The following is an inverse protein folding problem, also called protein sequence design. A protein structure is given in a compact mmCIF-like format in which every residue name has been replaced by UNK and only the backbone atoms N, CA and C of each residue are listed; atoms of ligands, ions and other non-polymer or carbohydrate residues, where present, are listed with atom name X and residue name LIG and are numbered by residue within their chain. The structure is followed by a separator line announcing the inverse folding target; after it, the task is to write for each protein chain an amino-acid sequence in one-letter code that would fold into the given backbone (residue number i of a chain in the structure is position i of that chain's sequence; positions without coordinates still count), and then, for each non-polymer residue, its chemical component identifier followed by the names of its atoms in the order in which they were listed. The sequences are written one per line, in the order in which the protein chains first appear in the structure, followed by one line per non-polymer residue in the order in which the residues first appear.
data_IF_826728004341
#
_entry.id   IF_826728004341
#
_cell.length_a   1.000
_cell.length_b   1.000
_cell.length_c   1.000
_cell.angle_alpha   90.00
_cell.angle_beta   90.00
_cell.angle_gamma   90.00
#
_symmetry.space_group_name_H-M   'P 1'
#
loop_
_entity.id
_entity.type
_entity.pdbx_description
1 polymer ?
#
# COMPACT_ATOMS: atom_id res chain seq x y z
N UNK A 1 19.85 0.74 -32.43
CA UNK A 1 18.98 1.37 -32.15
C UNK A 1 19.30 3.05 -32.57
N UNK A 2 18.70 3.80 -33.09
CA UNK A 2 19.30 5.03 -33.35
C UNK A 2 19.90 5.90 -31.84
N UNK A 3 20.42 6.71 -31.75
CA UNK A 3 20.47 7.75 -30.76
C UNK A 3 19.41 8.45 -29.73
N UNK A 4 18.68 8.88 -30.79
CA UNK A 4 17.34 9.17 -30.59
C UNK A 4 16.43 8.20 -29.80
N UNK A 5 16.27 7.09 -30.06
CA UNK A 5 15.23 5.78 -29.37
C UNK A 5 16.08 5.45 -27.97
N UNK A 6 17.66 5.90 -27.82
CA UNK A 6 17.93 5.12 -26.51
C UNK A 6 17.99 6.26 -25.39
N UNK A 7 17.85 7.49 -26.05
CA UNK A 7 17.41 9.01 -25.31
C UNK A 7 15.59 9.19 -24.79
N UNK A 8 15.05 8.36 -26.15
CA UNK A 8 13.36 8.32 -25.79
C UNK A 8 13.19 7.17 -24.35
N UNK A 9 14.03 6.08 -24.93
CA UNK A 9 13.92 4.96 -23.91
C UNK A 9 14.25 5.22 -22.50
N UNK A 10 15.47 5.79 -22.00
CA UNK A 10 15.54 6.87 -20.97
C UNK A 10 14.29 7.74 -20.27
N UNK A 11 14.38 8.58 -21.34
CA UNK A 11 13.49 9.84 -21.04
C UNK A 11 11.79 8.88 -19.98
N UNK A 12 11.68 7.57 -21.06
CA UNK A 12 10.33 6.97 -20.35
C UNK A 12 10.93 6.25 -19.06
N UNK A 13 11.81 5.59 -19.05
CA UNK A 13 11.94 4.87 -17.44
C UNK A 13 11.92 6.27 -16.76
N UNK A 14 12.92 6.77 -16.62
CA UNK A 14 12.54 8.37 -15.69
C UNK A 14 11.40 8.65 -15.75
N UNK A 15 10.63 8.88 -16.38
CA UNK A 15 8.82 9.46 -16.61
C UNK A 15 8.37 8.19 -15.53
N UNK A 16 8.34 7.09 -15.88
CA UNK A 16 7.93 5.56 -14.81
C UNK A 16 8.26 5.28 -13.97
N UNK A 17 9.48 6.01 -13.51
CA UNK A 17 10.13 5.81 -12.10
C UNK A 17 9.49 6.93 -11.19
N UNK A 18 9.47 8.07 -11.95
CA UNK A 18 8.56 9.72 -11.01
C UNK A 18 7.30 9.04 -11.09
N UNK A 19 6.76 8.55 -11.89
CA UNK A 19 5.00 7.91 -11.98
C UNK A 19 5.32 6.75 -10.59
N UNK A 20 5.76 5.86 -10.54
CA UNK A 20 5.80 4.99 -9.45
C UNK A 20 5.89 5.89 -7.85
N UNK A 21 7.27 6.58 -7.95
CA UNK A 21 7.62 7.33 -6.70
C UNK A 21 6.35 7.64 -6.18
N UNK A 22 5.90 8.67 -6.83
CA UNK A 22 4.09 9.29 -6.47
C UNK A 22 3.09 8.13 -5.81
N UNK A 23 3.35 7.46 -6.92
CA UNK A 23 2.77 6.42 -6.07
C UNK A 23 3.04 5.41 -5.05
N UNK A 24 3.63 5.34 -4.77
CA UNK A 24 4.73 5.29 -3.37
C UNK A 24 4.57 6.28 -2.38
N UNK A 25 4.51 7.62 -2.63
CA UNK A 25 4.29 8.41 -1.67
C UNK A 25 2.81 8.55 -1.49
N UNK A 26 2.03 8.05 -2.57
CA UNK A 26 0.91 8.23 -1.92
C UNK A 26 0.29 6.87 -1.10
N UNK A 27 0.64 5.85 -1.37
CA UNK A 27 0.92 4.73 -0.74
C UNK A 27 0.89 5.10 1.22
N UNK A 28 2.36 5.39 0.98
CA UNK A 28 2.80 6.10 2.34
C UNK A 28 1.56 6.88 3.24
N UNK A 29 1.30 8.38 2.52
CA UNK A 29 0.87 9.39 2.87
C UNK A 29 -0.70 8.61 3.67
N UNK A 30 -1.35 7.75 2.76
CA UNK A 30 -2.29 6.72 3.06
C UNK A 30 -2.56 5.60 4.37
N UNK A 31 -0.97 5.37 4.71
CA UNK A 31 -1.05 4.62 5.82
C UNK A 31 -0.56 5.30 6.90
N UNK A 32 0.10 6.49 6.72
CA UNK A 32 0.24 7.91 7.49
C UNK A 32 -0.91 8.26 8.50
N UNK A 33 -1.82 8.30 7.09
CA UNK A 33 -3.35 8.83 7.40
C UNK A 33 -3.63 8.27 8.36
N UNK A 34 -3.81 6.92 8.05
CA UNK A 34 -4.62 5.60 9.04
C UNK A 34 -3.83 5.86 10.39
N UNK A 35 -2.99 5.61 10.65
CA UNK A 35 -1.82 5.86 12.07
C UNK A 35 -3.08 6.56 12.29
N UNK A 36 -2.82 8.10 11.68
CA UNK A 36 -3.28 9.35 13.06
C UNK A 36 -4.67 9.03 13.24
N UNK A 37 -5.57 8.24 12.39
CA UNK A 37 -6.91 8.16 12.31
C UNK A 37 -7.09 7.15 13.36
N UNK A 38 -6.78 5.89 13.68
CA UNK A 38 -6.78 5.03 14.60
C UNK A 38 -6.01 5.26 16.01
N UNK A 39 -5.41 6.20 16.02
CA UNK A 39 -4.78 6.79 17.71
C UNK A 39 -5.37 7.74 17.95
N UNK A 40 -6.63 8.57 16.73
CA UNK A 40 -7.09 9.76 17.32
C UNK A 40 -8.61 8.81 18.22
N UNK A 41 -9.04 7.87 17.52
CA UNK A 41 -10.14 7.31 17.67
C UNK A 41 -10.01 6.42 18.80
N UNK A 42 -8.86 5.55 18.94
CA UNK A 42 -8.45 4.99 20.17
C UNK A 42 -8.34 5.69 21.36
N UNK A 43 -7.36 7.14 21.15
CA UNK A 43 -7.43 8.50 22.48
C UNK A 43 -8.62 8.57 22.86
N UNK A 44 -9.71 8.98 21.92
CA UNK A 44 -11.43 9.22 21.99
C UNK A 44 -12.07 8.02 23.34
N UNK A 45 -11.61 6.98 22.72
CA UNK A 45 -12.48 5.65 23.18
C UNK A 45 -12.10 5.16 24.89
N UNK A 46 -10.64 5.75 24.87
CA UNK A 46 -9.84 5.34 26.08
C UNK A 46 -10.42 6.67 27.44
N UNK A 47 -10.40 8.13 26.41
CA UNK A 47 -11.40 9.17 27.54
C UNK A 47 -12.62 8.62 27.71
N UNK A 48 -13.67 8.37 27.14
CA UNK A 48 -15.03 8.00 27.11
C UNK A 48 -15.34 6.84 28.09
N UNK A 49 -14.16 5.86 28.18
CA UNK A 49 -13.79 4.42 28.82
C UNK A 49 -13.64 5.42 30.52
N UNK A 50 -13.02 5.51 30.45
CA UNK A 50 -12.09 5.87 31.70
C UNK A 50 -13.48 7.04 32.56
N UNK A 51 -13.95 7.87 31.60
CA UNK A 51 -14.82 8.64 32.48
C UNK A 51 -16.27 7.66 33.01
N UNK A 52 -16.62 6.54 31.96
CA UNK A 52 -18.18 5.87 32.39
C UNK A 52 -17.30 4.89 32.92
N UNK A 53 -16.36 4.61 34.09
CA UNK A 53 -16.30 2.76 34.78
C UNK A 53 -17.76 2.84 35.05
N UNK A 54 -17.71 1.12 35.11
CA UNK A 54 -18.81 1.21 35.82
C UNK A 54 -20.45 1.25 35.15
N UNK A 55 -20.29 1.81 34.40
CA UNK A 55 -21.84 2.70 33.37
C UNK A 55 -21.78 1.81 31.90
N UNK A 56 -21.65 0.13 32.10
CA UNK A 56 -21.87 -0.70 30.64
C UNK A 56 -22.21 -1.69 30.77
N UNK A 57 -23.68 -1.60 30.10
CA UNK A 57 -23.91 -3.16 29.70
C UNK A 57 -22.85 -3.63 29.07
N UNK A 58 -23.50 -5.04 29.58
CA UNK A 58 -22.77 -6.52 29.21
C UNK A 58 -22.47 -6.04 27.79
N UNK A 59 -23.50 -5.81 26.46
CA UNK A 59 -23.27 -5.65 25.21
C UNK A 59 -22.50 -4.75 24.82
N UNK A 60 -22.71 -3.34 25.78
CA UNK A 60 -22.15 -2.21 25.29
C UNK A 60 -20.44 -2.40 25.63
N UNK A 61 -20.34 -3.16 26.44
CA UNK A 61 -18.83 -3.58 27.36
C UNK A 61 -18.55 -4.76 26.08
N UNK A 62 -18.91 -5.76 25.50
CA UNK A 62 -18.51 -6.61 24.04
C UNK A 62 -18.35 -5.58 23.05
N UNK A 63 -18.92 -4.68 22.41
CA UNK A 63 -18.98 -4.04 21.08
C UNK A 63 -18.11 -2.83 21.57
N UNK A 64 -17.23 -2.34 22.48
CA UNK A 64 -16.82 -1.37 22.69
C UNK A 64 -15.42 -2.42 22.68
N UNK A 65 -14.81 -3.82 23.32
CA UNK A 65 -14.01 -4.20 23.28
C UNK A 65 -13.37 -4.83 21.74
N UNK A 66 -14.70 -5.35 21.24
CA UNK A 66 -14.72 -5.83 19.57
C UNK A 66 -13.81 -4.70 18.57
N UNK A 67 -14.51 -3.68 19.22
CA UNK A 67 -14.33 -2.00 18.12
C UNK A 67 -12.98 -2.14 18.78
N UNK A 68 -12.61 -1.61 19.92
CA UNK A 68 -11.10 -0.99 20.31
C UNK A 68 -10.17 -2.25 19.50
N UNK A 69 -10.40 -3.62 19.59
CA UNK A 69 -9.65 -4.72 19.15
C UNK A 69 -9.31 -4.60 17.78
N UNK A 70 -9.90 -3.90 16.89
CA UNK A 70 -10.09 -3.65 15.41
C UNK A 70 -8.96 -3.01 15.28
N UNK A 71 -9.67 -1.70 16.23
CA UNK A 71 -8.60 -0.15 15.87
C UNK A 71 -7.23 -0.74 16.12
N UNK A 72 -6.91 -1.44 16.77
CA UNK A 72 -5.50 -1.95 17.40
C UNK A 72 -4.98 -2.51 16.13
N UNK A 73 -5.78 -3.62 16.17
CA UNK A 73 -4.92 -4.52 15.02
C UNK A 73 -4.84 -3.09 13.57
N UNK A 74 -5.97 -2.36 13.01
CA UNK A 74 -5.38 -1.70 12.01
C UNK A 74 -4.42 -0.31 12.41
N UNK A 75 -4.09 -0.08 13.51
CA UNK A 75 -3.19 0.53 13.86
C UNK A 75 -1.76 -0.21 13.69
N UNK A 76 -1.47 -1.42 14.33
CA UNK A 76 -0.19 -2.34 14.35
C UNK A 76 -0.38 -2.49 12.56
N UNK A 77 -1.07 -2.72 12.02
CA UNK A 77 -1.14 -3.22 10.20
C UNK A 77 -0.46 -2.23 10.21
N UNK A 78 -1.01 -0.66 9.86
CA UNK A 78 -0.13 0.12 9.47
C UNK A 78 1.12 0.63 9.83
N UNK A 79 1.50 0.21 10.93
CA UNK A 79 2.83 0.25 11.57
C UNK A 79 3.77 -0.44 10.86
N UNK A 80 3.41 -1.46 10.53
CA UNK A 80 4.36 -2.43 10.16
C UNK A 80 4.47 -2.11 8.35
N UNK A 81 3.28 -1.14 8.12
CA UNK A 81 4.01 -0.63 6.82
C UNK A 81 5.47 0.26 6.49
N UNK A 82 6.12 0.79 7.72
CA UNK A 82 7.04 1.76 8.36
C UNK A 82 8.27 1.06 7.97
N UNK A 83 8.16 -0.50 7.99
CA UNK A 83 9.28 -1.33 8.72
C UNK A 83 10.44 -1.33 7.11
N UNK A 84 11.57 -1.41 7.45
CA UNK A 84 12.95 -1.28 6.18
C UNK A 84 12.49 -2.69 5.24
N UNK A 85 11.95 -2.62 4.02
CA UNK A 85 12.44 -3.84 3.15
C UNK A 85 13.31 -4.09 2.81
N UNK A 86 14.08 -5.32 2.99
CA UNK A 86 15.70 -5.53 2.71
C UNK A 86 15.60 -7.40 2.30
N UNK A 87 14.52 -7.74 2.43
CA UNK A 87 14.30 -9.38 2.00
C UNK A 87 12.69 -9.56 1.39
N UNK A 88 11.92 -8.99 1.79
CA UNK A 88 10.44 -9.39 1.67
C UNK A 88 10.08 -8.84 -0.35
N UNK A 89 10.78 -8.55 -0.99
CA UNK A 89 10.19 -8.01 -2.33
C UNK A 89 10.46 -9.72 -2.75
N UNK A 90 11.46 -10.47 -2.73
CA UNK A 90 11.92 -12.04 -3.45
C UNK A 90 10.38 -12.64 -3.01
N UNK A 91 10.40 -12.56 -1.66
CA UNK A 91 8.55 -13.31 -1.23
C UNK A 91 7.49 -12.65 -2.01
N UNK A 92 7.38 -11.60 -2.69
CA UNK A 92 6.14 -10.67 -2.95
C UNK A 92 6.37 -11.45 -4.23
N UNK A 93 7.30 -11.15 -4.77
CA UNK A 93 7.69 -11.35 -6.20
C UNK A 93 6.97 -13.16 -6.92
N UNK A 94 7.31 -13.67 -5.86
CA UNK A 94 6.97 -15.36 -6.08
C UNK A 94 5.50 -15.43 -6.22
N UNK A 95 4.89 -14.27 -5.20
CA UNK A 95 3.73 -14.78 -5.22
C UNK A 95 2.48 -13.75 -6.72
N UNK A 96 3.29 -13.08 -7.19
CA UNK A 96 2.91 -12.14 -8.51
C UNK A 96 2.91 -13.08 -9.52
N UNK A 97 1.52 -13.18 -10.32
CA UNK A 97 1.67 -13.71 -11.46
C UNK A 97 2.82 -13.04 -12.48
N UNK A 98 2.96 -14.14 -13.23
CA UNK A 98 3.87 -13.76 -14.70
C UNK A 98 3.68 -12.51 -15.18
N UNK A 99 4.28 -11.56 -15.68
CA UNK A 99 3.91 -10.59 -16.99
C UNK A 99 3.39 -11.17 -18.16
N UNK A 100 2.65 -10.21 -18.55
CA UNK A 100 1.45 -10.51 -19.70
C UNK A 100 1.97 -9.41 -20.64
N UNK A 101 1.16 -9.78 -21.94
CA UNK A 101 1.44 -8.95 -22.88
C UNK A 101 0.12 -7.65 -22.92
N UNK A 102 -0.66 -8.15 -22.00
CA UNK A 102 -1.86 -7.00 -21.79
C UNK A 102 -1.38 -6.28 -20.41
N UNK A 103 -0.32 -6.38 -20.01
CA UNK A 103 0.26 -5.48 -18.61
C UNK A 103 0.36 -4.19 -18.68
N UNK A 104 -1.03 -3.56 -18.58
CA UNK A 104 -0.44 -1.69 -18.42
C UNK A 104 0.64 -1.50 -17.61
N UNK A 105 1.64 -0.93 -18.87
CA UNK A 105 3.46 -0.24 -18.06
C UNK A 105 3.33 0.64 -17.33
N UNK A 106 2.28 1.65 -17.19
CA UNK A 106 2.01 2.56 -16.52
C UNK A 106 1.65 2.41 -14.89
N UNK A 107 0.72 1.40 -14.75
CA UNK A 107 0.16 0.86 -13.85
C UNK A 107 1.31 0.31 -12.96
N UNK A 108 1.30 0.64 -11.50
CA UNK A 108 2.70 0.04 -10.69
C UNK A 108 2.66 -1.31 -10.14
N UNK A 109 1.14 -1.66 -10.28
CA UNK A 109 0.79 -3.08 -9.52
C UNK A 109 1.39 -3.96 -10.95
N UNK A 110 1.32 -3.90 -12.52
CA UNK A 110 1.69 -4.34 -13.33
C UNK A 110 3.30 -4.17 -13.22
N UNK A 111 3.88 -2.98 -13.43
CA UNK A 111 5.64 -3.42 -13.71
C UNK A 111 5.81 -3.92 -12.22
N UNK A 112 5.19 -4.31 -11.22
CA UNK A 112 5.61 -5.12 -10.09
C UNK A 112 6.19 -6.49 -10.91
N UNK A 113 5.50 -7.08 -11.86
CA UNK A 113 5.07 -8.21 -12.03
C UNK A 113 6.60 -8.50 -12.92
N UNK A 114 7.35 -7.70 -13.52
CA UNK A 114 8.39 -7.68 -14.62
C UNK A 114 9.74 -8.17 -14.24
N UNK A 115 10.62 -8.28 -14.58
CA UNK A 115 11.63 -8.43 -14.52
C UNK A 115 12.70 -7.33 -14.65
N UNK A 116 13.66 -6.50 -14.47
CA UNK A 116 14.11 -5.29 -15.14
C UNK A 116 14.54 -5.49 -16.95
N UNK A 117 15.26 -6.45 -17.18
CA UNK A 117 14.77 -6.54 -18.42
C UNK A 117 14.10 -6.80 -19.44
N UNK A 118 12.98 -7.77 -19.15
CA UNK A 118 11.84 -7.74 -19.33
C UNK A 118 11.10 -6.53 -19.19
N UNK A 119 11.13 -5.49 -18.78
CA UNK A 119 10.61 -4.63 -18.49
C UNK A 119 11.18 -3.65 -19.39
N UNK A 120 12.60 -3.31 -19.55
CA UNK A 120 12.92 -2.45 -20.95
C UNK A 120 12.35 -2.68 -22.54
N UNK A 121 12.52 -4.27 -22.15
CA UNK A 121 12.07 -4.97 -23.99
C UNK A 121 10.27 -4.59 -24.30
N UNK A 122 9.73 -4.75 -23.30
CA UNK A 122 8.25 -4.44 -23.34
C UNK A 122 7.66 -2.97 -23.80
N UNK A 123 8.66 -1.97 -22.57
CA UNK A 123 8.83 -0.60 -23.24
C UNK A 123 9.46 -0.31 -24.77
N UNK A 124 10.00 -0.56 -24.96
CA UNK A 124 11.06 -0.49 -25.74
C UNK A 124 9.69 -0.72 -27.26
N UNK A 125 9.53 -2.38 -27.24
CA UNK A 125 8.70 -2.93 -28.20
C UNK A 125 7.53 -2.21 -28.23
N UNK A 126 6.87 -1.73 -27.19
CA UNK A 126 5.40 -1.07 -26.83
C UNK A 126 5.03 0.49 -27.42
N UNK A 127 6.25 0.99 -26.90
CA UNK A 127 6.20 2.72 -26.96
C UNK A 127 7.39 3.16 -28.22
N UNK A 128 8.61 2.48 -28.49
CA UNK A 128 9.42 2.88 -29.55
C UNK A 128 9.35 2.03 -30.92
N UNK A 129 8.73 1.35 -31.00
CA UNK A 129 8.25 0.46 -32.04
C UNK A 129 9.60 -0.47 -32.80
N UNK A 130 10.20 -1.29 -31.70
CA UNK A 130 11.47 -1.46 -31.85
C UNK A 130 12.28 -2.56 -30.72
N UNK A 131 13.15 -3.40 -30.94
CA UNK A 131 13.85 -4.19 -29.75
C UNK A 131 14.45 -2.87 -29.20
N UNK A 132 14.87 -3.48 -27.98
CA UNK A 132 15.63 -2.65 -27.04
C UNK A 132 17.49 -2.40 -27.01
N UNK A 133 17.52 -2.63 -28.27
CA UNK A 133 18.88 -3.41 -28.29
C UNK A 133 20.22 -1.82 -28.97
N UNK A 134 21.11 -1.73 -28.31
CA UNK A 134 21.56 -2.23 -27.14
C UNK A 134 20.62 -1.76 -25.36
N UNK A 135 20.18 -3.03 -24.67
CA UNK A 135 20.26 -2.44 -23.56
C UNK A 135 21.62 -2.69 -22.51
N UNK A 136 21.78 -0.90 -21.98
CA UNK A 136 22.92 -0.70 -21.17
C UNK A 136 22.39 -1.00 -20.02
N UNK A 137 23.27 -0.94 -18.57
CA UNK A 137 23.07 -1.66 -17.59
C UNK A 137 22.11 -0.24 -16.55
N UNK A 138 22.11 0.89 -16.93
CA UNK A 138 21.39 1.88 -16.49
C UNK A 138 20.27 2.20 -16.94
N UNK A 139 19.95 1.51 -17.92
CA UNK A 139 18.38 1.14 -18.58
C UNK A 139 17.95 -0.01 -17.27
N UNK A 140 18.85 -1.01 -17.11
CA UNK A 140 18.63 -2.10 -16.07
C UNK A 140 18.15 -1.88 -14.26
N UNK A 141 18.92 -0.41 -14.17
CA UNK A 141 19.06 -0.20 -12.86
C UNK A 141 18.04 0.32 -12.42
N UNK A 142 17.56 1.48 -13.80
CA UNK A 142 16.36 1.87 -13.79
C UNK A 142 15.02 1.44 -13.50
N UNK A 143 15.01 0.24 -14.36
CA UNK A 143 13.80 -0.83 -14.47
C UNK A 143 13.74 -1.48 -12.63
N UNK A 144 14.81 -2.00 -12.65
CA UNK A 144 15.23 -2.47 -11.33
C UNK A 144 14.27 -1.36 -9.77
N UNK A 145 14.58 -0.58 -10.19
CA UNK A 145 14.07 0.45 -9.10
C UNK A 145 12.57 0.79 -9.26
N UNK A 146 12.17 1.27 -10.85
CA UNK A 146 10.77 0.65 -10.79
C UNK A 146 10.34 -0.30 -10.24
N UNK A 147 10.65 -1.82 -10.95
CA UNK A 147 9.81 -2.84 -10.70
C UNK A 147 9.52 -3.03 -8.51
N UNK A 148 10.81 -2.59 -8.23
CA UNK A 148 11.15 -2.67 -6.57
C UNK A 148 10.08 -1.43 -5.64
N UNK A 149 9.94 -0.23 -6.39
CA UNK A 149 8.84 0.68 -5.47
C UNK A 149 7.45 0.45 -6.01
N UNK A 150 7.34 -0.31 -7.13
CA UNK A 150 6.25 -0.77 -7.72
C UNK A 150 5.77 -1.92 -6.73
N UNK A 151 6.93 -2.88 -6.25
CA UNK A 151 6.76 -4.50 -5.56
C UNK A 151 5.97 -3.40 -3.83
N UNK A 152 6.71 -2.42 -3.43
CA UNK A 152 6.87 -2.04 -2.10
C UNK A 152 5.23 -1.03 -2.04
N UNK A 153 4.87 -0.26 -3.16
CA UNK A 153 3.42 0.43 -3.17
C UNK A 153 2.45 -0.60 -2.82
N UNK A 154 2.94 -1.82 -4.16
CA UNK A 154 1.43 -2.69 -3.62
C UNK A 154 1.58 -3.70 -2.46
N UNK A 155 2.38 -3.39 -1.74
CA UNK A 155 2.46 -4.20 0.12
C UNK A 155 1.87 -3.12 1.10
N UNK A 156 2.06 -2.03 0.45
CA UNK A 156 1.92 -0.82 1.51
C UNK A 156 0.33 -0.38 1.32
N UNK A 157 -0.41 -0.58 -0.60
CA UNK A 157 -1.63 -0.60 0.02
C UNK A 157 -2.54 -2.20 -0.11
N UNK A 158 -1.72 -3.47 0.02
CA UNK A 158 -2.71 -4.49 0.93
C UNK A 158 -2.70 -4.16 2.16
N UNK A 159 -2.13 -3.67 3.06
CA UNK A 159 -1.62 -3.20 4.16
C UNK A 159 -3.13 -2.39 4.62
N UNK A 160 -2.39 -1.19 3.99
CA UNK A 160 -3.87 -0.13 3.99
C UNK A 160 -5.04 -0.45 3.44
N UNK A 161 -5.34 -1.59 2.45
CA UNK A 161 -6.92 -2.04 2.64
C UNK A 161 -7.38 -3.10 4.09
N UNK A 162 -6.98 -3.87 4.00
CA UNK A 162 -6.79 -4.69 5.33
C UNK A 162 -7.16 -3.56 6.39
N UNK A 163 -6.29 -2.56 7.04
CA UNK A 163 -6.47 -1.66 7.88
C UNK A 163 -7.68 -0.79 7.45
N UNK A 164 -8.04 -0.55 6.21
CA UNK A 164 -9.24 0.13 6.60
C UNK A 164 -10.81 -0.40 6.99
N UNK A 165 -10.55 -1.71 6.84
CA UNK A 165 -11.37 -2.67 6.59
C UNK A 165 -11.99 -2.68 8.40
N UNK A 166 -10.52 -3.59 8.99
CA UNK A 166 -10.60 -2.77 10.15
C UNK A 166 -10.60 -1.87 11.14
N UNK A 167 -10.13 -0.53 10.65
CA UNK A 167 -10.56 0.78 11.18
C UNK A 167 -12.31 0.64 11.09
N UNK A 168 -12.73 0.37 10.02
CA UNK A 168 -14.46 0.61 9.43
C UNK A 168 -14.82 -0.44 10.15
N UNK A 169 -14.77 -1.32 10.54
CA UNK A 169 -15.70 -2.20 11.57
C UNK A 169 -15.41 -1.92 13.12
N UNK A 170 -14.26 -1.41 13.73
CA UNK A 170 -14.02 -0.76 14.81
C UNK A 170 -14.57 0.86 14.89
N UNK A 171 -14.65 1.43 14.41
CA UNK A 171 -15.62 2.90 14.46
C UNK A 171 -16.89 2.12 14.51
N UNK A 172 -17.81 1.32 13.89
CA UNK A 172 -19.13 1.37 13.98
C UNK A 172 -19.54 0.07 15.37
N UNK A 173 -18.50 -0.42 15.43
CA UNK A 173 -19.01 -1.00 16.53
C UNK A 173 -18.62 -0.52 18.08
N UNK A 174 -17.60 0.18 17.97
CA UNK A 174 -17.62 1.05 19.11
C UNK A 174 -18.64 2.28 19.18
N UNK A 175 -19.03 2.79 18.17
CA UNK A 175 -20.24 4.15 17.72
C UNK A 175 -21.90 3.06 18.48
N UNK A 176 -21.62 1.92 18.02
CA UNK A 176 -22.73 0.98 18.68
C UNK A 176 -23.02 0.75 20.22
N UNK A 177 -21.77 0.66 20.50
CA UNK A 177 -21.41 0.12 21.62
C UNK A 177 -21.79 1.44 22.76
N UNK A 178 -21.15 2.09 22.49
CA UNK A 178 -21.41 4.02 22.58
C UNK A 178 -22.96 4.56 23.04
N UNK A 179 -24.11 3.74 22.16
CA UNK A 179 -25.02 4.45 21.37
C UNK A 179 -25.96 3.41 23.12
N UNK A 180 -25.32 1.97 22.86
CA UNK A 180 -25.80 1.12 23.82
C UNK A 180 -26.27 1.78 25.08
N UNK A 181 -24.53 2.17 25.74
CA UNK A 181 -24.30 2.35 26.92
C UNK A 181 -25.58 3.77 27.09
N UNK A 182 -25.26 4.83 26.37
CA UNK A 182 -26.44 5.86 26.42
C UNK A 182 -28.00 5.03 27.02
N UNK A 183 -28.81 4.35 26.39
CA UNK A 183 -30.04 4.05 26.65
C UNK A 183 -30.03 3.02 27.93
N UNK A 184 -28.95 2.48 28.24
CA UNK A 184 -29.01 1.28 28.96
C UNK A 184 -28.62 1.41 30.59
N UNK A 185 -28.32 2.57 30.83
CA UNK A 185 -27.98 3.83 32.09
C UNK A 185 -29.37 3.83 32.17
#
# INVERSE_FOLDING_TARGET
MSASNAADLDERLFRLLQLVNDWLKFAEAKNVGMVGLASAALGFLLGYVASNVGNFSFLSGVAIALGSLALILALLANLTSFLPQTDTERALAARLPSPRDTDNLYYYGHVARHHPRSLVEAIARRHLGGDADPIDDGHLDLAAQIITNGRITLRKLRIFSFSIVCFGFGVVACAAGVFLAAFTQ
#
